data_IF_193524628530
#
_entry.id   IF_193524628530
#
_cell.length_a   1.000
_cell.length_b   1.000
_cell.length_c   1.000
_cell.angle_alpha   90.00
_cell.angle_beta   90.00
_cell.angle_gamma   90.00
#
_symmetry.space_group_name_H-M   'P 1'
#
loop_
_entity.id
_entity.type
_entity.pdbx_description
1 polymer ?
#
# COMPACT_ATOMS: atom_id res chain seq x y z
N UNK A 1 -20.84 15.52 4.97
CA UNK A 1 -19.95 14.30 4.45
C UNK A 1 -18.98 14.27 4.42
N UNK A 2 -17.88 14.06 5.20
CA UNK A 2 -16.17 14.06 5.80
C UNK A 2 -15.76 13.11 4.41
N UNK A 3 -15.06 13.76 3.60
CA UNK A 3 -14.21 13.00 2.83
C UNK A 3 -12.58 13.69 3.84
N UNK A 4 -11.88 12.47 4.72
CA UNK A 4 -10.81 13.30 5.25
C UNK A 4 -9.93 14.23 4.86
N UNK A 5 -11.01 15.09 5.99
CA UNK A 5 -10.09 16.31 6.66
C UNK A 5 -10.30 17.76 6.23
N UNK A 6 -11.66 17.63 4.88
CA UNK A 6 -11.98 18.92 4.73
C UNK A 6 -13.50 18.82 5.23
N UNK A 7 -13.42 19.92 5.84
CA UNK A 7 -15.03 20.30 6.23
C UNK A 7 -15.56 20.90 4.64
N UNK A 8 -16.50 20.12 3.95
CA UNK A 8 -17.27 21.10 3.34
C UNK A 8 -18.34 21.46 3.76
N UNK A 9 -17.99 23.08 4.18
CA UNK A 9 -19.16 23.53 4.93
C UNK A 9 -20.04 23.69 4.20
N UNK A 10 -21.65 23.82 5.07
CA UNK A 10 -22.74 23.61 4.74
C UNK A 10 -23.00 24.18 3.24
N UNK A 11 -23.31 23.13 2.38
CA UNK A 11 -23.86 23.07 0.63
C UNK A 11 -25.44 24.11 0.98
N UNK A 12 -25.28 24.69 0.48
CA UNK A 12 -26.67 26.24 0.55
C UNK A 12 -28.13 24.43 0.48
N UNK A 13 -29.13 25.04 0.89
CA UNK A 13 -30.31 23.75 0.69
C UNK A 13 -31.49 23.51 -0.50
N UNK A 14 -30.54 24.28 -1.39
CA UNK A 14 -31.28 24.42 -2.69
C UNK A 14 -29.73 24.02 -4.30
N UNK A 15 -29.31 23.77 -3.82
CA UNK A 15 -29.00 23.01 -5.52
C UNK A 15 -30.09 21.84 -6.37
N UNK A 16 -29.83 22.93 -7.57
CA UNK A 16 -30.76 21.91 -8.16
C UNK A 16 -29.95 21.33 -9.72
N UNK A 17 -30.36 20.51 -9.73
CA UNK A 17 -29.85 19.44 -10.88
C UNK A 17 -28.71 20.31 -11.77
N UNK A 18 -29.44 21.59 -12.32
CA UNK A 18 -28.67 22.24 -12.89
C UNK A 18 -27.08 22.71 -12.27
N UNK A 19 -27.38 23.34 -11.12
CA UNK A 19 -26.42 23.57 -10.22
C UNK A 19 -25.00 23.14 -10.38
N UNK A 20 -25.53 21.47 -9.84
CA UNK A 20 -24.39 20.53 -10.07
C UNK A 20 -23.57 20.18 -11.26
N UNK A 21 -24.31 20.16 -12.44
CA UNK A 21 -23.91 20.41 -13.95
C UNK A 21 -22.91 21.75 -13.74
N UNK A 22 -22.84 23.01 -13.36
CA UNK A 22 -22.49 24.22 -13.15
C UNK A 22 -21.19 24.00 -12.47
N UNK A 23 -21.70 23.28 -11.45
CA UNK A 23 -20.01 22.57 -10.41
C UNK A 23 -19.21 21.87 -11.28
N UNK A 24 -19.26 21.09 -11.64
CA UNK A 24 -18.74 20.03 -12.36
C UNK A 24 -18.22 20.80 -13.97
N UNK A 25 -18.78 21.56 -14.47
CA UNK A 25 -18.24 22.06 -15.46
C UNK A 25 -17.04 23.55 -14.80
N UNK A 26 -16.60 23.92 -14.22
CA UNK A 26 -15.40 24.72 -13.36
C UNK A 26 -14.65 24.40 -13.79
N UNK A 27 -13.75 24.96 -14.49
CA UNK A 27 -12.33 24.70 -14.44
C UNK A 27 -11.43 23.96 -13.17
N UNK A 28 -11.95 24.49 -12.32
CA UNK A 28 -11.61 24.36 -11.07
C UNK A 28 -11.50 22.64 -10.51
N UNK A 29 -12.58 21.93 -11.00
CA UNK A 29 -13.21 21.05 -10.67
C UNK A 29 -12.57 20.03 -11.56
N UNK A 30 -12.55 20.16 -12.67
CA UNK A 30 -11.80 19.58 -13.87
C UNK A 30 -10.24 19.34 -13.50
N UNK A 31 -9.52 20.27 -13.09
CA UNK A 31 -8.19 20.04 -12.72
C UNK A 31 -8.30 19.17 -11.49
N UNK A 32 -8.61 19.55 -10.47
CA UNK A 32 -9.22 18.28 -9.31
C UNK A 32 -9.59 17.02 -9.80
N UNK A 33 -10.21 16.96 -10.32
CA UNK A 33 -10.49 15.46 -11.20
C UNK A 33 -9.54 15.06 -11.64
N UNK A 34 -8.78 15.82 -12.88
CA UNK A 34 -7.76 15.13 -13.13
C UNK A 34 -6.45 15.01 -12.87
N UNK A 35 -6.29 15.35 -11.72
CA UNK A 35 -4.98 15.30 -10.09
C UNK A 35 -5.52 14.18 -9.63
N UNK A 36 -6.21 13.61 -9.63
CA UNK A 36 -6.78 12.27 -9.03
C UNK A 36 -6.48 11.32 -9.77
N UNK A 37 -5.81 10.15 -9.16
CA UNK A 37 -5.07 9.25 -9.99
C UNK A 37 -5.86 8.39 -10.14
N UNK A 38 -7.05 7.86 -9.49
CA UNK A 38 -8.32 7.05 -10.05
C UNK A 38 -8.42 7.73 -11.18
N UNK A 39 -9.60 6.19 -12.45
CA UNK A 39 -10.10 6.95 -13.31
C UNK A 39 -11.57 7.49 -12.72
N UNK A 40 -12.04 8.75 -12.76
CA UNK A 40 -12.97 9.22 -12.25
C UNK A 40 -14.02 9.11 -13.77
N UNK A 41 -15.21 8.91 -13.67
CA UNK A 41 -16.52 8.75 -15.23
C UNK A 41 -17.35 9.33 -14.17
N UNK A 42 -18.51 10.47 -14.76
CA UNK A 42 -19.86 11.18 -13.85
C UNK A 42 -20.62 10.69 -14.99
N UNK A 43 -21.75 10.14 -14.95
CA UNK A 43 -23.05 9.99 -15.27
C UNK A 43 -24.29 10.92 -14.97
N UNK A 44 -25.17 11.52 -15.91
CA UNK A 44 -26.28 11.99 -15.14
C UNK A 44 -27.26 10.67 -14.97
N UNK A 45 -28.63 11.39 -14.73
CA UNK A 45 -29.43 10.64 -14.04
C UNK A 45 -30.27 9.47 -15.69
N UNK A 46 -29.81 9.79 -16.71
CA UNK A 46 -30.49 8.93 -17.52
C UNK A 46 -29.25 8.25 -18.11
N UNK A 47 -28.48 8.11 -17.95
CA UNK A 47 -26.96 7.09 -18.23
C UNK A 47 -25.70 7.70 -19.35
N UNK A 48 -26.14 9.34 -19.57
CA UNK A 48 -25.08 10.17 -20.34
C UNK A 48 -23.47 10.91 -19.59
N UNK A 49 -22.32 10.44 -19.77
CA UNK A 49 -21.17 10.41 -19.45
C UNK A 49 -21.12 12.16 -19.41
N UNK A 50 -21.19 13.17 -18.50
CA UNK A 50 -21.14 14.20 -18.11
C UNK A 50 -19.78 14.93 -17.42
N UNK A 51 -18.80 14.06 -17.24
CA UNK A 51 -17.44 14.12 -16.70
C UNK A 51 -16.90 13.30 -16.73
N UNK A 52 -15.26 13.35 -17.55
CA UNK A 52 -14.79 12.18 -17.42
C UNK A 52 -13.06 12.58 -17.31
N UNK A 53 -12.19 11.90 -16.51
CA UNK A 53 -11.19 12.15 -16.27
C UNK A 53 -9.91 11.80 -16.84
N UNK A 54 -8.84 12.66 -16.82
CA UNK A 54 -7.69 12.15 -17.86
C UNK A 54 -7.38 10.52 -17.48
N UNK A 55 -7.09 10.36 -15.95
CA UNK A 55 -6.87 9.07 -15.95
C UNK A 55 -8.19 7.86 -16.52
N UNK A 56 -9.01 8.50 -16.48
CA UNK A 56 -10.10 7.29 -17.07
C UNK A 56 -9.61 7.80 -18.37
N UNK A 57 -9.58 8.44 -19.49
CA UNK A 57 -9.54 8.39 -20.56
C UNK A 57 -7.96 7.36 -20.99
N UNK A 58 -7.29 7.39 -20.25
CA UNK A 58 -5.86 6.21 -19.76
C UNK A 58 -6.32 5.15 -19.85
N UNK A 59 -7.48 4.85 -18.94
CA UNK A 59 -7.72 3.32 -18.40
C UNK A 59 -8.87 2.76 -19.51
N UNK A 60 -9.70 3.47 -20.14
CA UNK A 60 -10.28 3.00 -21.39
C UNK A 60 -9.76 3.52 -22.93
N UNK A 61 -8.87 3.82 -22.92
CA UNK A 61 -8.21 4.23 -24.32
C UNK A 61 -8.79 5.10 -25.09
N UNK A 62 -9.52 6.30 -24.86
CA UNK A 62 -10.51 6.97 -25.35
C UNK A 62 -10.31 8.28 -24.90
N UNK A 63 -10.01 9.05 -25.97
CA UNK A 63 -10.04 10.25 -25.61
C UNK A 63 -11.21 11.05 -24.90
N UNK A 64 -11.01 11.47 -24.06
CA UNK A 64 -12.05 12.64 -23.21
C UNK A 64 -13.02 13.01 -23.92
N UNK A 65 -12.71 13.73 -25.09
CA UNK A 65 -13.96 14.99 -26.19
C UNK A 65 -14.81 13.57 -26.61
N UNK A 66 -14.47 12.37 -26.73
CA UNK A 66 -15.41 10.75 -27.50
C UNK A 66 -16.60 10.54 -26.72
N UNK A 67 -15.77 10.52 -25.02
CA UNK A 67 -16.42 9.95 -23.65
C UNK A 67 -17.47 10.89 -23.64
N UNK A 68 -17.46 12.20 -23.71
CA UNK A 68 -18.32 13.29 -22.66
C UNK A 68 -19.29 13.48 -24.24
N UNK A 69 -20.81 12.95 -23.19
CA UNK A 69 -22.14 12.85 -23.85
C UNK A 69 -22.70 11.91 -24.88
N UNK A 70 -21.51 10.83 -24.76
CA UNK A 70 -21.52 9.31 -25.15
C UNK A 70 -22.60 8.20 -23.55
N UNK A 71 -23.41 7.89 -24.45
CA UNK A 71 -24.15 6.42 -23.18
C UNK A 71 -23.24 5.75 -22.91
N UNK A 72 -23.68 4.93 -22.07
CA UNK A 72 -22.50 4.13 -21.29
C UNK A 72 -22.23 2.95 -22.69
N UNK A 73 -23.60 2.73 -22.94
CA UNK A 73 -23.84 1.26 -24.05
C UNK A 73 -22.47 1.62 -25.82
N UNK A 74 -22.59 3.13 -25.85
CA UNK A 74 -21.98 3.61 -27.24
C UNK A 74 -20.54 3.67 -26.59
N UNK A 75 -20.02 4.24 -24.90
CA UNK A 75 -18.66 3.89 -24.23
C UNK A 75 -18.26 2.83 -24.05
N UNK A 76 -19.24 1.51 -24.31
CA UNK A 76 -18.86 0.13 -24.27
C UNK A 76 -18.31 -0.38 -25.64
N UNK A 77 -18.68 -0.21 -26.52
CA UNK A 77 -18.27 -0.43 -28.07
C UNK A 77 -17.17 -0.14 -27.94
N UNK A 78 -16.72 1.24 -27.82
CA UNK A 78 -15.44 2.50 -27.72
C UNK A 78 -14.32 1.74 -27.07
N UNK A 79 -14.77 1.44 -26.22
CA UNK A 79 -13.67 1.71 -24.71
C UNK A 79 -12.69 0.32 -25.25
N UNK A 80 -11.21 -0.42 -24.66
CA UNK A 80 -10.93 -1.58 -24.02
C UNK A 80 -11.12 -1.69 -23.06
N UNK A 81 -12.48 -1.41 -22.46
CA UNK A 81 -12.91 -2.17 -20.97
C UNK A 81 -14.17 -2.47 -21.09
N UNK A 82 -14.35 -4.38 -21.21
CA UNK A 82 -15.69 -5.08 -20.67
C UNK A 82 -16.23 -4.64 -19.75
N UNK A 83 -17.69 -3.89 -20.58
CA UNK A 83 -18.87 -3.00 -19.71
C UNK A 83 -19.82 -3.88 -19.46
N UNK A 84 -20.09 -5.23 -19.91
CA UNK A 84 -21.32 -5.99 -19.39
C UNK A 84 -21.97 -5.81 -18.34
N UNK A 85 -21.18 -6.52 -17.19
CA UNK A 85 -21.84 -5.97 -15.81
C UNK A 85 -21.67 -5.04 -15.60
N UNK A 86 -20.93 -4.01 -15.53
CA UNK A 86 -21.10 -2.54 -15.58
C UNK A 86 -22.52 -1.59 -16.10
N UNK A 87 -23.23 -1.91 -17.14
CA UNK A 87 -23.88 -1.88 -17.44
C UNK A 87 -25.45 -2.28 -17.30
N UNK A 88 -25.41 -3.36 -16.49
CA UNK A 88 -26.10 -4.14 -15.49
C UNK A 88 -26.36 -3.53 -14.23
N UNK A 89 -25.11 -3.07 -13.84
CA UNK A 89 -25.39 -2.35 -12.26
C UNK A 89 -25.48 -1.07 -12.26
N UNK A 90 -25.57 -0.31 -13.49
CA UNK A 90 -25.70 0.81 -13.87
C UNK A 90 -27.84 1.23 -13.84
N UNK A 91 -28.03 0.30 -14.62
CA UNK A 91 -29.48 0.06 -14.99
C UNK A 91 -30.09 -0.60 -13.75
N UNK A 92 -29.38 -1.02 -12.83
CA UNK A 92 -30.06 -1.81 -11.08
C UNK A 92 -30.00 -0.53 -10.34
N UNK A 93 -29.58 1.04 -10.40
CA UNK A 93 -29.47 1.97 -9.94
C UNK A 93 -28.98 1.31 -8.22
N UNK A 94 -27.66 0.37 -8.02
CA UNK A 94 -27.54 -0.06 -6.79
C UNK A 94 -26.10 0.01 -7.16
N UNK A 95 -25.69 0.37 -5.79
CA UNK A 95 -24.06 0.36 -5.52
C UNK A 95 -23.77 -0.75 -5.69
N UNK A 96 -22.39 -0.64 -6.46
CA UNK A 96 -21.64 -1.87 -7.01
C UNK A 96 -19.61 -2.10 -7.22
N UNK A 97 -19.62 -3.16 -6.87
CA UNK A 97 -17.66 -2.85 -7.13
C UNK A 97 -17.65 -3.99 -7.84
N UNK A 98 -16.94 -3.87 -9.51
CA UNK A 98 -17.32 -4.96 -10.09
C UNK A 98 -15.42 -5.13 -10.79
N UNK A 99 -15.45 -6.14 -11.41
CA UNK A 99 -14.06 -6.10 -12.67
C UNK A 99 -14.19 -5.97 -13.50
N UNK A 100 -13.40 -4.84 -14.47
CA UNK A 100 -13.45 -5.12 -15.72
C UNK A 100 -12.01 -5.47 -16.04
N UNK A 101 -11.98 -6.12 -17.47
CA UNK A 101 -10.51 -6.35 -17.95
C UNK A 101 -10.46 -5.67 -19.48
N UNK A 102 -9.10 -4.94 -19.31
CA UNK A 102 -8.89 -4.27 -20.77
C UNK A 102 -8.86 -5.56 -21.73
N UNK A 103 -9.02 -5.25 -23.01
CA UNK A 103 -8.35 -5.30 -24.10
C UNK A 103 -6.82 -5.94 -24.16
N UNK A 104 -5.86 -4.72 -23.32
CA UNK A 104 -4.36 -5.00 -23.40
C UNK A 104 -4.06 -5.69 -21.66
N UNK A 105 -4.95 -6.76 -21.52
CA UNK A 105 -4.68 -7.09 -19.83
C UNK A 105 -4.84 -6.46 -18.44
N UNK A 106 -4.83 -5.69 -18.55
CA UNK A 106 -4.87 -4.62 -17.66
C UNK A 106 -6.29 -5.22 -16.92
N UNK A 107 -6.67 -5.26 -15.42
CA UNK A 107 -7.08 -5.67 -14.41
C UNK A 107 -7.69 -4.30 -13.77
N UNK A 108 -9.23 -3.46 -14.08
CA UNK A 108 -9.73 -2.81 -13.14
C UNK A 108 -11.02 -2.56 -12.31
N UNK A 109 -10.83 -2.20 -11.04
CA UNK A 109 -11.32 -2.81 -10.16
C UNK A 109 -12.57 -1.14 -10.43
N UNK A 110 -14.09 -1.43 -10.67
CA UNK A 110 -15.09 -0.20 -11.18
C UNK A 110 -15.93 0.05 -9.88
N UNK A 111 -15.93 0.57 -9.51
CA UNK A 111 -17.09 1.16 -8.22
C UNK A 111 -17.74 1.97 -8.45
N UNK A 112 -19.41 1.91 -8.76
CA UNK A 112 -20.31 2.45 -8.94
C UNK A 112 -20.68 3.14 -7.49
N UNK A 113 -21.50 4.18 -7.53
CA UNK A 113 -21.65 5.02 -6.68
C UNK A 113 -23.11 5.86 -7.09
N UNK A 114 -24.08 5.38 -7.15
CA UNK A 114 -25.57 6.34 -7.10
C UNK A 114 -25.81 7.25 -6.17
N UNK A 115 -25.39 8.97 -6.19
CA UNK A 115 -25.86 10.03 -5.52
C UNK A 115 -27.05 10.40 -5.85
N UNK A 116 -28.31 10.38 -4.47
CA UNK A 116 -29.26 10.56 -4.62
C UNK A 116 -29.64 12.04 -3.87
N UNK A 117 -30.89 12.05 -4.17
CA UNK A 117 -31.51 13.37 -3.33
C UNK A 117 -32.51 13.15 -2.35
N UNK A 118 -32.55 14.17 -2.29
CA UNK A 118 -33.56 13.62 -0.49
C UNK A 118 -34.54 13.28 -0.85
N UNK A 119 -35.55 12.73 -2.05
CA UNK A 119 -36.35 11.89 -2.55
C UNK A 119 -36.38 10.97 -2.90
N UNK A 120 -34.93 10.44 -2.66
CA UNK A 120 -34.20 8.88 -2.89
C UNK A 120 -33.71 8.58 -4.58
N UNK A 121 -34.03 9.79 -4.90
CA UNK A 121 -34.17 9.67 -6.96
C UNK A 121 -32.20 9.63 -7.58
N UNK A 122 -32.10 9.21 -7.89
CA UNK A 122 -30.74 9.36 -8.52
C UNK A 122 -30.59 10.47 -9.44
N UNK A 123 -29.81 11.48 -8.69
CA UNK A 123 -29.56 12.84 -9.59
C UNK A 123 -27.84 12.53 -10.34
N UNK A 124 -27.32 12.22 -10.46
CA UNK A 124 -26.09 11.89 -11.26
C UNK A 124 -25.03 10.40 -10.29
N UNK A 125 -24.62 9.49 -10.93
CA UNK A 125 -23.67 8.67 -10.78
C UNK A 125 -22.20 8.38 -10.93
N UNK A 126 -21.60 8.55 -9.73
CA UNK A 126 -19.94 8.54 -9.69
C UNK A 126 -19.34 6.90 -10.46
N UNK A 127 -18.40 6.23 -11.13
CA UNK A 127 -17.88 5.63 -11.39
C UNK A 127 -16.18 5.65 -11.30
N UNK A 128 -15.99 5.16 -10.00
CA UNK A 128 -14.79 5.28 -10.26
C UNK A 128 -13.67 4.03 -10.67
N UNK A 129 -12.36 4.00 -11.73
CA UNK A 129 -12.13 2.96 -12.07
C UNK A 129 -10.55 3.12 -11.78
N UNK A 130 -10.26 2.31 -10.94
CA UNK A 130 -8.74 1.66 -10.50
C UNK A 130 -8.23 0.75 -11.50
N UNK A 131 -7.16 1.25 -11.88
CA UNK A 131 -6.31 0.37 -12.37
C UNK A 131 -5.14 -0.33 -11.27
N UNK A 132 -5.32 -1.87 -10.92
CA UNK A 132 -5.14 -2.66 -10.11
C UNK A 132 -3.30 -2.73 -10.49
N UNK A 133 -3.40 -2.70 -11.60
CA UNK A 133 -1.27 -2.71 -11.79
C UNK A 133 -0.91 -1.15 -11.33
N UNK A 134 -1.51 0.01 -11.53
CA UNK A 134 -1.41 1.47 -11.26
C UNK A 134 -1.24 1.40 -9.62
N UNK A 135 -2.47 0.70 -9.10
CA UNK A 135 -2.75 0.64 -7.45
C UNK A 135 -1.32 0.09 -7.13
N UNK A 136 -1.01 -0.82 -7.62
CA UNK A 136 1.07 -1.42 -7.30
C UNK A 136 1.74 -0.60 -6.85
N UNK A 137 1.70 0.62 -8.19
CA UNK A 137 2.55 1.66 -8.51
C UNK A 137 2.49 2.66 -8.09
N UNK A 138 0.84 3.18 -8.14
CA UNK A 138 0.22 4.45 -7.05
C UNK A 138 0.50 4.39 -5.39
N UNK A 139 -0.12 3.09 -5.19
CA UNK A 139 0.25 2.97 -3.92
C UNK A 139 1.46 3.33 -2.91
N UNK A 140 2.70 2.28 -3.91
CA UNK A 140 3.97 3.03 -3.21
C UNK A 140 4.10 4.74 -3.82
N UNK A 141 3.65 5.07 -4.36
CA UNK A 141 4.08 6.53 -4.72
C UNK A 141 2.85 7.23 -3.83
N UNK A 142 1.61 7.08 -3.23
CA UNK A 142 0.19 7.98 -2.91
C UNK A 142 0.77 7.85 -1.35
N UNK A 143 1.54 6.84 -0.73
CA UNK A 143 1.58 6.92 0.58
C UNK A 143 3.02 7.38 0.78
N UNK A 144 3.32 8.18 0.36
CA UNK A 144 4.63 8.74 0.73
C UNK A 144 6.22 8.00 0.70
N UNK A 145 5.29 6.94 0.15
CA UNK A 145 6.74 5.70 0.51
C UNK A 145 7.40 5.75 -0.89
N UNK A 146 8.09 6.68 -1.06
CA UNK A 146 9.35 6.14 -2.41
C UNK A 146 9.81 4.73 -2.23
N UNK A 147 9.86 4.41 -3.28
CA UNK A 147 10.42 2.97 -3.62
C UNK A 147 11.84 3.38 -2.97
N UNK A 148 12.45 2.72 -1.74
CA UNK A 148 13.85 2.01 -2.56
C UNK A 148 14.29 1.45 -3.13
N UNK A 149 13.93 2.39 -4.39
CA UNK A 149 15.17 1.54 -5.40
C UNK A 149 16.22 1.40 -5.42
N UNK A 150 16.78 0.27 -4.97
CA UNK A 150 18.27 0.14 -5.56
C UNK A 150 18.69 0.88 -6.99
N UNK A 151 18.93 1.30 -7.42
CA UNK A 151 19.01 1.67 -8.79
C UNK A 151 20.61 0.60 -9.05
N UNK A 152 20.49 0.05 -9.91
CA UNK A 152 21.50 -0.76 -10.46
C UNK A 152 21.92 -0.44 -11.56
N UNK A 153 23.10 0.40 -11.91
CA UNK A 153 23.72 0.34 -13.14
C UNK A 153 25.18 1.44 -12.57
N UNK A 154 26.09 0.62 -12.46
CA UNK A 154 27.15 1.48 -12.08
C UNK A 154 28.33 -0.12 -12.06
N UNK A 155 29.38 -0.03 -11.80
CA UNK A 155 30.71 -1.01 -12.20
C UNK A 155 30.94 -1.49 -10.64
N UNK A 156 30.75 -2.57 -10.15
CA UNK A 156 31.21 -3.04 -9.18
C UNK A 156 31.99 -1.77 -7.87
N UNK A 157 31.92 -1.11 -7.21
CA UNK A 157 32.61 -0.62 -6.18
C UNK A 157 31.79 -0.70 -4.92
N UNK A 158 32.30 -1.23 -3.63
CA UNK A 158 32.17 -1.51 -2.83
C UNK A 158 30.73 -0.83 -2.05
N UNK A 159 29.66 -0.43 -2.85
CA UNK A 159 28.28 0.42 -2.30
C UNK A 159 27.53 -0.60 -1.75
N UNK A 160 27.82 -2.04 -1.46
CA UNK A 160 26.24 -2.79 -1.67
C UNK A 160 26.18 -2.72 0.31
N UNK A 161 26.30 -1.69 1.31
CA UNK A 161 25.99 -2.29 2.32
C UNK A 161 25.61 -0.63 2.92
N UNK A 162 24.88 0.33 2.16
CA UNK A 162 25.05 1.62 2.21
C UNK A 162 23.39 2.41 2.98
N UNK A 163 22.13 1.32 2.69
CA UNK A 163 21.12 2.17 2.41
C UNK A 163 19.95 1.46 3.80
N UNK A 164 20.61 0.04 4.37
CA UNK A 164 19.79 0.06 5.53
C UNK A 164 20.65 0.19 6.78
N UNK A 165 20.43 0.75 8.25
CA UNK A 165 20.64 0.82 9.47
C UNK A 165 19.92 -0.48 10.40
N UNK A 166 20.96 -1.00 10.67
CA UNK A 166 20.20 -2.25 11.87
C UNK A 166 21.02 -1.85 12.92
N UNK A 167 20.30 -2.12 14.34
CA UNK A 167 20.99 -2.64 15.47
C UNK A 167 21.53 -4.17 14.97
N UNK A 168 22.78 -4.09 16.17
CA UNK A 168 23.31 -5.53 15.95
C UNK A 168 22.79 -6.52 16.29
N UNK A 169 21.55 -6.51 17.06
CA UNK A 169 20.76 -7.50 17.08
C UNK A 169 19.78 -8.03 15.40
N UNK A 170 18.98 -6.79 15.38
CA UNK A 170 18.29 -6.93 13.94
C UNK A 170 19.47 -7.97 12.72
N UNK A 171 20.59 -6.74 12.53
CA UNK A 171 21.89 -7.48 11.75
C UNK A 171 22.00 -9.17 11.80
N UNK A 172 22.26 -9.18 12.91
CA UNK A 172 22.61 -10.62 13.22
C UNK A 172 20.94 -11.69 12.57
N UNK A 173 19.77 -10.89 13.03
CA UNK A 173 18.72 -11.88 12.80
C UNK A 173 18.72 -11.63 11.19
N UNK A 174 18.92 -10.86 10.22
CA UNK A 174 18.58 -10.30 9.03
C UNK A 174 19.57 -11.12 8.36
N UNK A 175 21.02 -10.96 8.74
CA UNK A 175 22.20 -12.62 8.30
C UNK A 175 21.57 -13.38 8.35
N UNK A 176 20.71 -14.29 9.48
CA UNK A 176 20.69 -15.51 9.47
C UNK A 176 19.16 -15.94 8.12
N UNK A 177 18.31 -14.59 8.32
CA UNK A 177 17.44 -14.95 7.36
C UNK A 177 17.77 -14.90 5.79
N UNK A 178 18.48 -14.14 5.47
CA UNK A 178 19.23 -14.49 3.93
C UNK A 178 19.82 -15.43 4.48
N UNK A 179 20.88 -16.50 5.13
CA UNK A 179 20.78 -17.87 4.83
C UNK A 179 20.06 -18.68 4.81
N UNK A 180 19.15 -18.17 5.71
CA UNK A 180 17.73 -19.61 5.89
C UNK A 180 17.06 -19.57 4.52
N UNK A 181 16.87 -18.15 3.88
CA UNK A 181 16.07 -17.83 2.72
C UNK A 181 17.05 -18.61 1.18
N UNK A 182 18.10 -18.90 1.14
CA UNK A 182 19.13 -19.20 0.59
C UNK A 182 18.83 -20.63 0.63
N UNK A 183 18.69 -21.40 1.70
CA UNK A 183 18.76 -22.47 1.87
C UNK A 183 16.92 -23.06 1.91
N UNK A 184 16.09 -22.17 1.22
CA UNK A 184 14.70 -22.65 1.10
C UNK A 184 13.74 -22.89 2.26
N UNK A 185 14.22 -22.07 3.51
CA UNK A 185 13.62 -22.29 4.60
C UNK A 185 12.73 -21.03 4.80
N UNK A 186 11.66 -20.93 5.28
CA UNK A 186 10.53 -19.54 5.57
C UNK A 186 11.54 -18.74 6.40
N UNK A 187 10.78 -17.64 6.25
CA UNK A 187 11.86 -16.42 6.99
C UNK A 187 9.94 -15.46 7.88
N UNK A 188 9.61 -15.38 8.52
CA UNK A 188 8.61 -14.80 9.43
C UNK A 188 9.19 -13.53 10.03
N UNK A 189 9.01 -12.37 9.75
CA UNK A 189 9.61 -11.11 10.06
C UNK A 189 8.23 -10.31 10.60
N UNK A 190 8.34 -10.47 12.36
CA UNK A 190 7.65 -9.79 13.27
C UNK A 190 7.96 -8.00 14.15
N UNK A 191 6.99 -7.33 14.25
CA UNK A 191 7.25 -6.25 14.80
C UNK A 191 6.11 -5.53 14.44
N UNK A 192 5.94 -4.32 14.82
CA UNK A 192 5.33 -3.08 14.58
C UNK A 192 4.65 -2.41 13.30
N UNK A 193 3.71 -1.75 13.07
CA UNK A 193 3.88 -0.91 11.56
C UNK A 193 5.00 0.12 12.25
N UNK A 194 5.45 0.23 10.23
CA UNK A 194 6.32 1.13 9.82
C UNK A 194 7.51 0.72 10.76
N UNK A 195 8.24 -0.58 11.24
CA UNK A 195 9.55 -0.50 11.55
C UNK A 195 10.65 -1.17 10.85
N UNK A 196 9.65 -1.27 9.32
CA UNK A 196 10.38 -1.42 8.11
C UNK A 196 10.69 -3.00 7.59
N UNK A 197 10.22 -3.59 7.71
CA UNK A 197 9.56 -5.21 7.64
C UNK A 197 9.51 -5.05 5.90
N UNK A 198 8.91 -4.63 4.96
CA UNK A 198 9.04 -4.81 3.58
C UNK A 198 10.59 -4.80 3.20
N UNK A 199 11.58 -3.58 3.81
CA UNK A 199 12.23 -3.47 3.20
C UNK A 199 13.10 -4.32 3.93
N UNK A 200 13.17 -4.94 5.29
CA UNK A 200 14.21 -6.29 5.12
C UNK A 200 14.08 -7.15 4.47
N UNK A 201 12.68 -7.49 4.23
CA UNK A 201 12.36 -8.71 2.99
C UNK A 201 12.73 -8.81 2.00
N UNK A 202 12.98 -7.30 1.19
CA UNK A 202 13.52 -6.66 -0.04
C UNK A 202 15.20 -7.32 0.15
N UNK A 203 16.05 -6.73 0.86
CA UNK A 203 17.28 -6.72 1.64
C UNK A 203 17.50 -8.37 0.94
N UNK A 204 16.56 -9.05 2.11
CA UNK A 204 16.83 -10.67 2.17
C UNK A 204 16.71 -11.37 1.29
N UNK A 205 15.61 -10.84 0.39
CA UNK A 205 15.42 -11.36 -1.18
C UNK A 205 16.80 -10.97 -1.87
N UNK A 206 16.94 -9.81 -2.05
CA UNK A 206 18.50 -9.61 -2.72
C UNK A 206 19.73 -9.87 -2.36
N UNK A 207 20.00 -9.99 -1.28
CA UNK A 207 20.81 -11.10 -0.73
C UNK A 207 21.15 -12.15 -0.63
N UNK A 208 20.07 -13.18 -0.80
CA UNK A 208 19.69 -14.45 -0.99
C UNK A 208 19.93 -15.57 -2.56
N UNK A 209 19.43 -14.33 -3.15
CA UNK A 209 19.04 -14.58 -4.62
C UNK A 209 20.02 -13.77 -5.68
N UNK A 210 20.23 -12.56 -5.53
CA UNK A 210 20.74 -11.52 -6.39
C UNK A 210 19.64 -10.79 -7.20
N UNK A 211 20.20 -9.99 -8.20
CA UNK A 211 19.35 -9.20 -9.33
C UNK A 211 18.60 -10.32 -10.05
N UNK A 212 17.40 -9.94 -10.50
CA UNK A 212 16.82 -11.00 -11.80
C UNK A 212 15.70 -11.79 -10.94
N UNK A 213 15.59 -12.06 -10.05
CA UNK A 213 14.87 -13.37 -9.35
C UNK A 213 13.12 -12.51 -9.32
N UNK A 214 12.52 -12.30 -9.47
CA UNK A 214 10.97 -12.15 -9.06
C UNK A 214 10.84 -11.85 -7.45
N UNK A 215 10.55 -10.92 -7.11
CA UNK A 215 9.88 -10.33 -5.65
C UNK A 215 8.50 -10.28 -5.82
N UNK A 216 7.72 -10.76 -5.52
CA UNK A 216 6.07 -10.93 -5.70
C UNK A 216 5.64 -10.17 -4.27
N UNK A 217 5.28 -9.05 -3.95
CA UNK A 217 5.11 -7.93 -2.72
C UNK A 217 3.78 -8.86 -2.62
N UNK A 218 2.47 -9.56 -1.41
CA UNK A 218 1.21 -9.40 -1.36
C UNK A 218 0.97 -8.78 -0.38
N UNK A 219 0.42 -7.71 0.24
CA UNK A 219 -0.62 -7.22 1.37
C UNK A 219 -1.82 -7.75 1.59
N UNK A 220 -1.46 -9.12 2.27
CA UNK A 220 -2.50 -9.70 2.05
C UNK A 220 -4.22 -8.69 2.94
N UNK A 221 -4.07 -7.79 3.84
CA UNK A 221 -4.74 -7.10 4.25
C UNK A 221 -5.62 -5.84 3.47
N UNK A 222 -4.74 -6.14 2.17
CA UNK A 222 -4.79 -4.84 1.01
C UNK A 222 -6.27 -5.55 -0.04
N UNK A 223 -5.93 -7.03 0.43
CA UNK A 223 -7.04 -7.57 -1.16
C UNK A 223 -8.12 -7.96 -0.21
N UNK A 224 -9.67 -8.20 -0.36
CA UNK A 224 -10.94 -7.90 -0.23
C UNK A 224 -10.98 -9.71 0.26
N UNK A 225 -11.47 -10.34 1.06
CA UNK A 225 -11.41 -11.75 1.42
C UNK A 225 -11.93 -12.78 0.37
N UNK A 226 -13.32 -11.64 -0.58
CA UNK A 226 -14.15 -12.60 -1.81
C UNK A 226 -12.84 -13.02 -2.93
N UNK A 227 -11.53 -12.41 -2.58
CA UNK A 227 -11.13 -12.07 -3.93
C UNK A 227 -9.78 -13.18 -3.62
N UNK A 228 -9.50 -13.14 -2.39
CA UNK A 228 -7.93 -13.47 -1.76
C UNK A 228 -7.75 -15.05 -2.37
N UNK A 229 -8.34 -15.74 -2.38
CA UNK A 229 -8.04 -16.90 -3.23
C UNK A 229 -8.10 -17.22 -4.67
N UNK A 230 -8.50 -16.11 -5.45
CA UNK A 230 -8.49 -15.91 -6.60
C UNK A 230 -7.24 -14.91 -7.35
N UNK A 231 -6.73 -14.03 -6.41
CA UNK A 231 -5.40 -13.57 -6.48
C UNK A 231 -4.55 -14.47 -6.46
N UNK A 232 -4.12 -14.77 -4.99
CA UNK A 232 -2.91 -15.75 -4.39
C UNK A 232 -2.94 -16.82 -5.41
N UNK A 233 -3.88 -17.56 -5.67
CA UNK A 233 -3.96 -18.98 -6.54
C UNK A 233 -4.30 -19.17 -7.69
N UNK A 234 -4.99 -18.04 -8.32
CA UNK A 234 -5.32 -17.92 -9.85
C UNK A 234 -6.85 -18.82 -9.98
N UNK A 235 -7.06 -18.44 -11.54
CA UNK A 235 -8.83 -19.52 -11.87
C UNK A 235 -8.60 -19.95 -13.00
N UNK A 236 -9.19 -21.06 -13.33
CA UNK A 236 -9.06 -21.33 -14.65
C UNK A 236 -10.61 -20.78 -15.51
N UNK A 237 -10.63 -20.89 -16.66
CA UNK A 237 -11.61 -20.33 -17.06
C UNK A 237 -13.09 -20.88 -16.58
N UNK A 238 -14.13 -20.21 -16.41
CA UNK A 238 -15.34 -20.99 -15.96
C UNK A 238 -15.48 -21.16 -14.48
N UNK A 239 -14.34 -20.64 -13.48
CA UNK A 239 -14.40 -20.60 -12.15
C UNK A 239 -15.78 -20.51 -11.56
N UNK A 240 -15.49 -19.48 -11.98
CA UNK A 240 -16.93 -18.56 -10.99
C UNK A 240 -17.63 -17.56 -11.98
N UNK A 241 -18.52 -16.98 -11.54
CA UNK A 241 -19.51 -15.96 -12.69
C UNK A 241 -18.42 -14.55 -12.73
N UNK A 242 -17.80 -14.02 -14.14
CA UNK A 242 -16.91 -13.01 -14.18
C UNK A 242 -15.94 -13.50 -14.53
N UNK A 243 -15.43 -14.42 -14.37
CA UNK A 243 -14.15 -15.54 -14.79
C UNK A 243 -13.73 -14.99 -16.16
N UNK A 244 -12.71 -14.49 -16.18
CA UNK A 244 -12.13 -13.99 -17.81
C UNK A 244 -11.56 -15.30 -18.54
N UNK A 245 -12.10 -15.57 -19.59
CA UNK A 245 -12.27 -16.30 -20.35
C UNK A 245 -11.09 -17.22 -20.95
N UNK A 246 -9.61 -16.69 -20.05
CA UNK A 246 -8.12 -17.06 -19.99
C UNK A 246 -7.53 -17.79 -19.12
N UNK A 247 -8.32 -17.43 -17.66
CA UNK A 247 -8.26 -17.88 -16.46
C UNK A 247 -7.53 -16.74 -16.18
N UNK A 248 -6.89 -16.61 -14.91
CA UNK A 248 -5.89 -16.20 -14.14
C UNK A 248 -4.66 -16.52 -13.52
N UNK A 249 -3.60 -16.78 -13.72
CA UNK A 249 -2.27 -16.72 -12.99
C UNK A 249 -2.11 -16.18 -12.14
N UNK A 250 -2.28 -17.01 -10.70
CA UNK A 250 -2.30 -16.55 -9.53
C UNK A 250 -0.73 -15.94 -8.85
N UNK A 251 -1.04 -14.88 -7.88
CA UNK A 251 0.54 -14.41 -7.48
C UNK A 251 1.52 -15.52 -7.34
N UNK A 252 0.97 -16.46 -6.31
CA UNK A 252 1.95 -17.87 -6.38
C UNK A 252 2.80 -18.12 -7.39
N UNK A 253 2.09 -18.44 -8.69
CA UNK A 253 2.40 -18.72 -9.56
C UNK A 253 3.86 -17.40 -10.54
N UNK A 254 3.30 -16.52 -10.05
CA UNK A 254 3.81 -15.33 -11.09
C UNK A 254 5.46 -15.18 -9.97
N UNK A 255 5.54 -15.50 -8.52
CA UNK A 255 6.71 -15.32 -7.86
C UNK A 255 7.42 -16.29 -8.44
N UNK A 256 6.95 -17.52 -9.03
CA UNK A 256 8.19 -18.60 -9.59
C UNK A 256 9.14 -18.61 -9.96
N UNK A 257 10.95 -19.51 -9.32
CA UNK A 257 11.31 -18.51 -9.47
C UNK A 257 12.31 -17.96 -8.35
N UNK A 258 11.32 -17.05 -7.88
CA UNK A 258 11.94 -15.90 -7.18
C UNK A 258 11.54 -16.17 -5.35
N UNK A 259 10.81 -15.22 -5.32
CA UNK A 259 10.36 -14.87 -3.71
C UNK A 259 8.99 -14.51 -3.76
N UNK A 260 7.67 -14.70 -2.49
CA UNK A 260 7.04 -14.50 -2.26
C UNK A 260 6.96 -13.78 -1.08
N UNK A 261 6.43 -12.60 -1.19
CA UNK A 261 6.36 -11.96 0.42
C UNK A 261 5.21 -11.62 0.61
N UNK A 262 4.59 -12.43 1.85
CA UNK A 262 3.14 -12.49 2.46
C UNK A 262 3.36 -11.00 3.19
N UNK A 263 2.59 -9.92 3.20
CA UNK A 263 3.11 -9.10 4.13
C UNK A 263 1.66 -8.85 5.16
N UNK A 264 1.99 -8.31 6.80
CA UNK A 264 0.28 -8.45 6.97
C UNK A 264 -0.36 -10.11 7.15
N UNK A 265 0.47 -10.79 7.24
CA UNK A 265 -0.07 -12.53 7.01
C UNK A 265 -0.97 -12.60 7.96
N UNK A 266 -0.91 -12.03 9.37
CA UNK A 266 -2.61 -12.55 10.11
C UNK A 266 -3.53 -12.03 9.78
N UNK A 267 -3.89 -11.24 8.63
CA UNK A 267 -4.92 -10.89 7.57
C UNK A 267 -5.65 -11.77 6.99
N UNK A 268 -4.57 -12.53 6.75
CA UNK A 268 -5.35 -13.96 5.73
C UNK A 268 -6.61 -14.49 6.38
N UNK A 269 -7.73 -14.78 4.84
CA UNK A 269 -8.80 -15.19 5.98
C UNK A 269 -9.19 -17.03 6.22
N UNK A 270 -9.34 -17.04 6.98
CA UNK A 270 -8.81 -19.10 7.69
C UNK A 270 -9.55 -19.99 6.67
N UNK A 271 -10.39 -19.63 5.95
CA UNK A 271 -10.75 -20.49 4.53
C UNK A 271 -9.09 -21.00 3.61
N UNK A 272 -8.65 -19.41 3.65
CA UNK A 272 -7.67 -19.41 2.50
C UNK A 272 -6.38 -19.98 3.22
N UNK A 273 -6.22 -20.14 4.54
CA UNK A 273 -5.26 -20.29 5.29
C UNK A 273 -4.70 -22.19 5.12
N UNK A 274 -5.36 -22.59 4.49
CA UNK A 274 -5.60 -24.33 4.76
C UNK A 274 -5.12 -24.56 3.25
N UNK A 275 -5.69 -23.67 2.30
CA UNK A 275 -4.85 -24.02 1.08
C UNK A 275 -3.65 -23.22 0.86
N UNK A 276 -2.98 -21.93 1.46
CA UNK A 276 -1.27 -21.59 1.61
C UNK A 276 -0.70 -23.10 2.12
N UNK A 277 -1.23 -23.34 3.78
CA UNK A 277 -0.04 -25.03 4.19
C UNK A 277 -0.48 -25.69 3.32
N UNK A 278 -1.02 -26.21 2.22
CA UNK A 278 -0.85 -26.95 1.40
C UNK A 278 0.54 -26.55 0.27
N UNK A 279 0.18 -25.54 0.11
CA UNK A 279 1.50 -24.79 -1.00
C UNK A 279 2.34 -24.90 -0.23
N UNK A 280 2.82 -24.63 0.95
CA UNK A 280 3.62 -24.26 1.95
C UNK A 280 4.58 -25.89 2.34
N UNK A 281 3.63 -26.80 2.27
CA UNK A 281 3.91 -28.44 2.16
C UNK A 281 4.71 -28.68 0.84
N UNK A 282 3.61 -28.66 0.25
CA UNK A 282 4.22 -29.33 -1.13
C UNK A 282 5.12 -28.68 -2.33
N UNK A 283 4.94 -27.49 -2.09
CA UNK A 283 4.95 -27.00 -3.12
C UNK A 283 4.44 -26.46 -4.41
N UNK A 284 2.93 -26.68 -4.17
CA UNK A 284 1.73 -27.21 -5.06
C UNK A 284 0.55 -26.31 -4.82
N UNK A 285 0.14 -25.25 -6.66
CA UNK A 285 -0.77 -24.96 -6.18
C UNK A 285 -2.01 -25.12 -7.11
N UNK A 286 -3.10 -25.52 -6.74
CA UNK A 286 -4.33 -25.53 -7.53
C UNK A 286 -4.85 -24.43 -7.61
N UNK A 287 -5.59 -23.79 -9.31
CA UNK A 287 -6.25 -23.19 -8.99
C UNK A 287 -7.76 -23.30 -8.96
N UNK A 288 -8.15 -22.15 -8.99
CA UNK A 288 -9.38 -22.18 -8.75
C UNK A 288 -10.16 -22.49 -10.01
N UNK A 289 -11.30 -23.91 -9.85
CA UNK A 289 -12.05 -24.72 -10.48
C UNK A 289 -11.18 -25.59 -11.77
N UNK A 290 -9.81 -25.18 -11.19
CA UNK A 290 -8.79 -27.00 -11.99
C UNK A 290 -8.86 -27.99 -11.38
N UNK A 291 -8.68 -29.33 -11.97
CA UNK A 291 -8.46 -30.85 -11.50
C UNK A 291 -7.19 -30.51 -11.53
N UNK A 292 -6.28 -29.76 -11.78
CA UNK A 292 -4.47 -30.12 -12.11
C UNK A 292 -4.34 -28.91 -11.29
N UNK A 293 -3.30 -29.59 -10.68
CA UNK A 293 -1.97 -28.87 -9.24
C UNK A 293 -0.60 -28.55 -10.09
N UNK A 294 -0.47 -27.50 -10.13
CA UNK A 294 1.04 -27.25 -10.32
C UNK A 294 2.23 -27.18 -9.42
N UNK A 295 3.39 -27.57 -9.50
CA UNK A 295 4.62 -27.42 -8.89
C UNK A 295 4.92 -25.58 -8.88
N UNK A 296 5.58 -24.97 -7.84
CA UNK A 296 5.96 -24.12 -7.95
C UNK A 296 7.20 -24.15 -7.31
N UNK A 297 8.68 -23.58 -7.74
CA UNK A 297 9.69 -23.08 -7.04
C UNK A 297 9.57 -21.99 -6.58
N UNK A 298 8.80 -21.63 -5.21
CA UNK A 298 9.13 -20.09 -4.40
C UNK A 298 9.53 -20.27 -3.17
N UNK A 299 10.36 -19.45 -2.95
CA UNK A 299 10.78 -19.17 -1.63
C UNK A 299 9.29 -17.98 -0.94
N UNK A 300 9.80 -18.21 0.59
CA UNK A 300 8.68 -17.62 0.92
C UNK A 300 9.29 -16.63 1.98
N UNK A 301 8.90 -15.20 2.18
CA UNK A 301 8.68 -14.37 3.36
C UNK A 301 7.81 -14.09 3.62
N UNK A 302 7.32 -14.08 5.00
CA UNK A 302 6.36 -13.50 5.86
C UNK A 302 6.34 -12.53 6.50
N UNK A 303 5.14 -11.61 7.06
CA UNK A 303 5.72 -10.39 8.16
C UNK A 303 4.38 -10.47 8.81
N UNK A 304 4.10 -9.79 9.94
CA UNK A 304 3.34 -9.12 10.27
C UNK A 304 3.42 -8.28 11.66
N UNK A 305 2.49 -7.88 12.29
CA UNK A 305 2.07 -6.98 13.59
C UNK A 305 1.33 -7.39 14.28
N UNK A 306 0.58 -8.51 14.05
CA UNK A 306 -0.02 -8.97 14.78
C UNK A 306 0.48 -10.35 15.76
N UNK A 307 0.56 -10.58 17.13
CA UNK A 307 0.53 -11.95 17.73
C UNK A 307 -0.45 -12.68 17.56
N UNK A 308 0.56 -13.81 15.94
CA UNK A 308 0.12 -14.96 15.57
C UNK A 308 -0.18 -16.31 17.02
N UNK A 309 0.44 -16.08 17.58
CA UNK A 309 0.16 -16.88 18.75
C UNK A 309 -0.84 -16.82 19.73
N UNK A 310 -1.11 -15.72 19.96
CA UNK A 310 -2.45 -15.47 20.35
C UNK A 310 -3.57 -15.31 19.34
N UNK A 311 -3.60 -15.08 18.44
CA UNK A 311 -4.78 -15.58 17.16
C UNK A 311 -4.98 -16.75 17.12
N UNK A 312 -4.15 -18.05 16.92
CA UNK A 312 -3.87 -19.61 17.48
C UNK A 312 -4.80 -19.35 18.36
N UNK A 313 -4.63 -18.88 19.49
CA UNK A 313 -5.34 -19.38 20.87
C UNK A 313 -6.14 -18.95 20.49
N UNK A 314 -7.18 -18.08 19.89
CA UNK A 314 -8.51 -17.27 19.52
C UNK A 314 -9.14 -18.23 18.71
N UNK A 315 -8.41 -18.88 18.03
CA UNK A 315 -8.94 -19.43 16.54
C UNK A 315 -8.93 -18.55 15.39
N UNK A 316 -8.20 -17.32 15.49
CA UNK A 316 -8.20 -16.57 14.05
C UNK A 316 -7.22 -17.51 13.20
N UNK A 317 -6.16 -17.54 13.98
CA UNK A 317 -5.45 -18.27 12.64
C UNK A 317 -4.88 -19.92 12.92
N UNK A 318 -4.43 -20.81 12.28
CA UNK A 318 -4.60 -22.01 12.04
C UNK A 318 -3.10 -22.43 12.70
N UNK A 319 -2.85 -23.30 13.87
CA UNK A 319 -1.81 -23.69 14.74
C UNK A 319 -0.62 -24.13 13.59
N UNK A 320 -1.45 -25.61 12.43
CA UNK A 320 -0.33 -26.00 11.99
C UNK A 320 0.47 -24.95 10.34
N UNK A 321 -0.49 -24.13 9.95
CA UNK A 321 -0.13 -22.52 9.32
C UNK A 321 1.34 -21.89 10.11
N UNK A 322 0.94 -21.56 11.11
CA UNK A 322 1.40 -20.92 12.41
C UNK A 322 3.11 -21.56 12.12
N UNK A 323 2.70 -23.24 12.43
CA UNK A 323 4.67 -23.71 12.83
C UNK A 323 5.49 -23.84 11.58
N UNK A 324 4.17 -23.83 10.60
CA UNK A 324 4.83 -23.93 9.15
C UNK A 324 5.76 -22.51 8.77
N UNK A 325 5.04 -21.61 9.17
CA UNK A 325 5.84 -20.23 8.99
C UNK A 325 6.97 -19.99 9.76
N UNK A 326 6.76 -20.47 10.67
CA UNK A 326 7.47 -20.25 12.20
C UNK A 326 9.09 -20.84 12.21
N UNK A 327 9.58 -20.82 11.26
CA UNK A 327 10.74 -21.43 11.33
C UNK A 327 12.29 -20.97 11.30
N UNK A 328 12.51 -19.36 10.45
CA UNK A 328 12.96 -18.53 10.92
C UNK A 328 12.15 -17.38 11.15
N UNK A 329 12.88 -16.81 12.58
CA UNK A 329 12.12 -15.34 12.75
C UNK A 329 13.03 -14.59 12.70
N UNK A 330 12.78 -13.30 12.66
CA UNK A 330 13.26 -11.80 12.64
C UNK A 330 12.31 -10.99 13.68
N UNK A 331 12.29 -10.59 14.53
CA UNK A 331 12.30 -9.56 15.45
C UNK A 331 12.44 -8.52 15.48
N UNK A 332 11.89 -7.37 14.91
CA UNK A 332 12.34 -6.08 14.66
C UNK A 332 11.72 -5.03 15.84
N UNK A 333 12.23 -4.72 16.35
CA UNK A 333 12.15 -3.98 17.90
C UNK A 333 11.64 -2.90 17.37
N UNK A 334 10.91 -1.87 17.77
CA UNK A 334 9.95 -1.07 17.15
C UNK A 334 11.12 0.35 17.58
N UNK A 335 10.73 1.77 17.14
CA UNK A 335 12.17 2.84 17.22
C UNK A 335 12.83 3.08 18.43
N UNK A 336 11.53 2.91 19.47
CA UNK A 336 11.72 4.24 20.75
C UNK A 336 12.12 2.89 21.53
N UNK A 337 12.60 1.51 21.01
CA UNK A 337 13.24 1.01 22.32
C UNK A 337 15.03 1.13 21.30
N UNK A 338 15.19 1.45 20.50
CA UNK A 338 16.15 1.61 19.70
C UNK A 338 17.02 3.24 19.86
N UNK A 339 16.44 3.81 20.89
CA UNK A 339 17.27 5.65 20.42
C UNK A 339 18.44 5.74 19.82
N UNK A 340 19.50 5.02 19.82
CA UNK A 340 20.40 5.34 19.12
C UNK A 340 20.21 5.12 17.86
N UNK A 341 19.76 4.62 17.09
CA UNK A 341 19.41 4.47 15.90
C UNK A 341 18.61 5.72 15.07
N UNK A 342 17.47 6.44 16.10
CA UNK A 342 17.08 7.50 15.75
C UNK A 342 18.03 8.70 14.90
N UNK A 343 19.19 9.41 15.50
CA UNK A 343 20.20 10.17 14.96
C UNK A 343 20.59 9.34 13.37
N UNK A 344 21.32 8.48 13.54
CA UNK A 344 21.47 7.78 12.06
C UNK A 344 20.56 7.56 11.14
N UNK A 345 19.49 7.19 11.53
CA UNK A 345 18.09 6.73 10.31
C UNK A 345 17.44 8.56 10.12
N UNK A 346 17.80 9.83 10.88
CA UNK A 346 17.55 10.81 10.41
C UNK A 346 18.53 11.52 9.85
N UNK A 347 19.75 11.36 10.02
CA UNK A 347 20.82 11.59 9.14
C UNK A 347 20.56 10.95 7.35
N UNK A 348 20.15 9.40 7.22
CA UNK A 348 19.98 8.64 6.15
C UNK A 348 18.95 10.30 5.27
N UNK A 349 17.60 9.55 6.02
CA UNK A 349 16.37 10.71 5.24
C UNK A 349 16.37 11.40 4.84
N UNK A 350 17.09 12.42 6.06
CA UNK A 350 17.59 14.05 5.57
C UNK A 350 18.50 13.92 4.45
N UNK A 351 19.41 13.32 4.14
CA UNK A 351 20.50 12.65 3.16
C UNK A 351 19.59 12.71 1.56
N UNK A 352 18.74 11.41 1.72
CA UNK A 352 17.88 10.99 0.75
C UNK A 352 17.03 12.18 0.29
N UNK A 353 16.30 13.01 1.45
CA UNK A 353 15.31 14.24 0.62
C UNK A 353 16.16 15.19 0.02
N UNK A 354 17.45 15.58 0.63
CA UNK A 354 18.70 16.70 -0.30
C UNK A 354 19.28 16.51 -1.56
N UNK A 355 18.86 14.81 -1.79
CA UNK A 355 19.60 14.48 -3.33
C UNK A 355 19.44 15.25 -4.46
N UNK A 356 17.88 16.03 -4.76
CA UNK A 356 16.90 16.62 -5.84
C UNK A 356 16.49 18.06 -5.54
N UNK A 357 17.34 18.53 -3.70
CA UNK A 357 16.74 19.38 -3.28
C UNK A 357 17.63 20.65 -3.30
N UNK A 358 17.31 21.46 -3.69
CA UNK A 358 18.51 23.34 -3.51
C UNK A 358 17.49 24.40 -2.99
N UNK A 359 17.87 24.87 -1.89
CA UNK A 359 18.78 24.58 -1.13
C UNK A 359 18.16 23.74 -0.26
N UNK A 360 19.33 22.68 -0.03
CA UNK A 360 19.47 21.58 1.24
C UNK A 360 18.86 21.56 1.95
N UNK A 361 17.72 20.70 2.46
CA UNK A 361 17.41 20.92 3.77
C UNK A 361 18.56 20.62 5.04
N UNK A 362 18.31 21.50 6.03
CA UNK A 362 18.75 21.50 7.29
C UNK A 362 18.24 21.51 8.79
N UNK A 363 18.68 20.38 9.66
CA UNK A 363 17.62 20.99 11.06
C UNK A 363 18.29 21.92 12.15
N UNK A 364 17.75 22.85 12.32
CA UNK A 364 18.35 23.57 13.62
C UNK A 364 18.77 22.83 15.17
N UNK A 365 19.75 23.23 15.70
CA UNK A 365 19.68 22.38 16.80
C UNK A 365 18.76 21.94 17.82
N UNK A 366 17.46 22.87 17.93
CA UNK A 366 16.46 22.40 18.47
C UNK A 366 15.07 22.05 17.76
N UNK A 367 15.55 21.85 17.14
CA UNK A 367 14.58 21.00 16.31
C UNK A 367 15.08 19.66 15.86
N UNK A 368 15.90 19.51 15.60
CA UNK A 368 17.06 17.92 15.75
C UNK A 368 16.98 17.57 17.18
N UNK A 369 17.38 18.44 18.57
CA UNK A 369 17.34 17.86 19.53
C UNK A 369 15.51 17.10 20.16
N UNK A 370 14.52 18.05 19.27
CA UNK A 370 13.05 17.35 19.69
C UNK A 370 12.81 16.14 18.48
N UNK A 371 13.53 16.13 17.54
CA UNK A 371 13.21 15.02 17.10
C UNK A 371 14.03 13.67 17.78
N UNK A 372 15.33 13.79 17.93
CA UNK A 372 16.00 12.75 18.79
C UNK A 372 15.27 12.61 19.93
N UNK A 373 14.18 13.42 20.65
CA UNK A 373 13.49 13.06 22.14
C UNK A 373 12.37 12.47 21.64
N UNK A 374 11.86 12.06 20.74
CA UNK A 374 10.34 11.61 20.22
C UNK A 374 10.54 10.15 19.96
N UNK A 375 9.36 9.53 20.65
CA UNK A 375 9.19 8.20 20.92
C UNK A 375 8.77 7.48 19.33
N UNK A 376 8.65 7.95 18.28
CA UNK A 376 8.06 7.42 16.90
C UNK A 376 6.87 6.45 17.15
N UNK A 377 6.15 6.56 17.53
CA UNK A 377 5.03 5.56 17.45
C UNK A 377 4.86 4.90 16.17
N UNK A 378 4.74 5.68 15.20
CA UNK A 378 4.62 5.14 13.82
C UNK A 378 5.72 4.79 13.30
N UNK A 379 7.07 4.57 14.17
CA UNK A 379 8.48 3.56 14.15
C UNK A 379 8.89 4.68 13.00
N UNK A 380 9.66 4.31 12.30
CA UNK A 380 10.20 4.92 10.92
C UNK A 380 9.81 5.50 10.15
N UNK A 381 8.34 5.08 9.59
CA UNK A 381 7.25 5.35 8.76
C UNK A 381 7.57 7.23 8.79
N UNK A 382 6.96 6.72 10.39
CA UNK A 382 6.66 8.66 10.75
C UNK A 382 7.70 9.13 10.67
N UNK A 383 8.81 8.86 11.43
CA UNK A 383 10.04 9.58 11.31
C UNK A 383 10.49 10.10 9.47
N UNK A 384 10.17 8.79 8.73
CA UNK A 384 10.01 9.94 7.27
C UNK A 384 9.25 10.63 6.93
N UNK A 385 7.57 10.22 7.14
CA UNK A 385 6.64 11.42 7.06
C UNK A 385 7.33 12.62 7.21
N UNK A 386 7.46 12.88 8.25
CA UNK A 386 8.45 14.28 9.35
C UNK A 386 9.36 15.08 8.63
N UNK A 387 10.21 13.67 7.94
CA UNK A 387 11.48 14.21 7.34
C UNK A 387 11.21 15.20 6.18
N UNK A 388 10.21 14.70 5.25
CA UNK A 388 9.36 14.41 4.28
C UNK A 388 8.44 15.71 5.08
N UNK A 389 7.84 15.73 5.35
CA UNK A 389 6.86 17.30 5.62
C UNK A 389 7.84 18.46 5.80
N UNK A 390 9.02 18.76 6.67
CA UNK A 390 9.86 19.48 6.43
C UNK A 390 10.55 20.03 5.73
N UNK A 391 10.94 18.78 4.77
CA UNK A 391 11.67 19.38 3.77
C UNK A 391 10.42 20.13 2.64
N UNK A 392 9.20 20.03 3.03
CA UNK A 392 8.10 20.83 2.20
C UNK A 392 7.81 22.05 3.00
N UNK A 393 7.81 22.15 3.96
CA UNK A 393 7.51 23.63 4.75
C UNK A 393 8.47 24.79 5.00
N UNK A 394 10.03 24.04 4.96
CA UNK A 394 11.07 24.65 5.43
C UNK A 394 11.57 24.88 4.53
N UNK A 395 12.41 26.53 4.17
CA UNK A 395 12.94 27.17 3.34
C UNK A 395 14.31 26.98 3.33
N UNK A 396 15.18 25.77 3.22
CA UNK A 396 16.64 24.91 4.20
C UNK A 396 16.70 25.15 5.08
N UNK A 397 16.26 25.24 6.06
CA UNK A 397 16.48 25.28 7.92
C UNK A 397 15.22 25.08 8.18
N UNK A 398 15.07 24.01 8.90
CA UNK A 398 14.02 23.63 9.39
C UNK A 398 13.98 23.87 10.85
N UNK A 399 13.37 24.68 11.45
CA UNK A 399 12.67 25.36 13.00
C UNK A 399 11.87 24.31 13.66
N UNK A 400 12.21 24.64 15.01
CA UNK A 400 10.59 23.93 15.89
C UNK A 400 9.33 24.93 15.55
N UNK A 401 9.19 25.74 14.73
CA UNK A 401 7.87 26.56 14.31
C UNK A 401 7.89 25.36 13.48
N UNK A 402 8.31 24.86 12.55
CA UNK A 402 8.08 23.79 11.59
C UNK A 402 7.67 22.44 12.05
N UNK A 403 8.31 22.49 12.92
CA UNK A 403 7.63 20.85 13.53
C UNK A 403 6.06 21.27 13.87
N UNK A 404 5.84 22.17 14.74
CA UNK A 404 5.18 22.49 15.71
C UNK A 404 3.00 22.09 15.22
N UNK A 405 3.63 22.65 13.58
CA UNK A 405 2.83 22.72 12.72
C UNK A 405 1.56 20.99 12.72
N UNK A 406 2.39 19.77 13.47
CA UNK A 406 1.96 18.83 13.54
C UNK A 406 1.49 18.29 14.90
N UNK A 407 0.42 17.61 14.87
CA UNK A 407 -0.35 17.37 16.14
C UNK A 407 0.23 16.47 16.72
N UNK A 408 1.37 15.84 16.51
CA UNK A 408 2.20 14.75 17.20
C UNK A 408 3.39 15.29 18.30
N UNK A 409 3.74 16.32 17.55
CA UNK A 409 4.93 17.51 17.92
C UNK A 409 4.33 18.65 18.61
N UNK A 410 2.96 18.89 18.49
CA UNK A 410 2.18 19.97 19.48
C UNK A 410 2.16 20.11 20.93
N UNK A 411 2.63 18.47 21.61
CA UNK A 411 2.24 18.56 22.94
C UNK A 411 3.71 18.66 23.31
N UNK A 412 3.78 19.20 24.47
CA UNK A 412 5.36 19.46 24.76
C UNK A 412 5.55 18.08 25.74
N UNK A 413 6.43 17.06 25.65
CA UNK A 413 6.81 16.23 26.40
C UNK A 413 7.44 16.46 27.34
N UNK A 414 7.14 15.88 28.74
CA UNK A 414 7.58 16.31 30.07
C UNK A 414 9.08 16.13 29.82
N UNK A 415 10.00 16.80 30.29
CA UNK A 415 11.66 16.57 30.45
C UNK A 415 11.35 15.67 31.77
N UNK A 416 12.02 14.84 31.65
CA UNK A 416 12.38 14.33 32.93
C UNK A 416 13.05 14.43 33.36
N UNK A 417 13.11 14.99 34.94
CA UNK A 417 14.11 16.10 35.83
C UNK A 417 15.01 15.36 35.76
N UNK A 418 16.54 16.09 35.74
CA UNK A 418 17.89 15.54 35.57
C UNK A 418 18.14 15.21 36.70
N UNK A 419 18.20 13.76 36.99
CA UNK A 419 19.38 13.06 38.43
C UNK A 419 20.16 13.80 38.44
N UNK A 420 19.77 14.58 39.54
CA UNK A 420 21.33 15.32 40.45
C UNK A 420 21.99 14.07 40.82
N UNK A 421 23.23 14.64 40.12
CA UNK A 421 23.78 14.07 41.36
C UNK A 421 23.79 14.54 42.57
N UNK A 422 23.09 13.27 43.53
CA UNK A 422 22.85 13.53 44.84
C UNK A 422 24.04 12.95 45.47
N UNK A 423 25.53 14.07 45.86
CA UNK A 423 26.20 13.45 46.65
C UNK A 423 26.10 12.17 48.12
N UNK A 424 27.33 11.54 47.97
CA UNK A 424 27.92 10.69 48.78
C UNK A 424 27.88 11.34 49.95
N UNK A 425 27.17 12.00 51.05
CA UNK A 425 27.90 12.43 52.37
C UNK A 425 27.74 11.12 53.01
N UNK A 426 29.08 10.90 53.06
CA UNK A 426 29.47 9.88 54.37
C UNK A 426 29.15 10.07 55.80
N UNK A 427 28.53 9.18 56.54
CA UNK A 427 28.60 8.88 58.12
C UNK A 427 29.29 7.54 58.11
N UNK A 428 29.75 8.45 59.47
CA UNK A 428 31.05 7.62 60.27
C UNK A 428 30.39 6.55 61.33
#
# INVERSE_FOLDING_TARGET
MRFRGIEVGHLPDTLATGDLLGVLAMPGFAALADAHPDGMMVLDATGIVIGFNQAAASIHDLPRERALGATIDELAERSALAFDDLAEALHADRRADLFAASSGGRSVLVSVRPVRDRRRETMLTLVVLRDLEVIDHQRDGARGGERFHFRNGGPATQAGRGDLLFDERTERAVAFGIRALARRARVLITGETGVGKTEIARHIHQAALGQGHPFVHVNCGSIPESLFESELFGYERGAFTGALQGGKKGLIETAGGGTLFLDEIGEIPLVSQAKLLKFLEDGTVQRLGAAAQRRVDVRVVAATNRDLSAMVAEGGFRRDLYHRLKVMTIDVPPLRSQPAMIAPLLDLLLARVNRDRSPALTLDPACRARLLSHGFPGNVRELAHVVERLAVVADGVATLEDLAGDPEFATPVPIPPERGEGGLRAQV
#
